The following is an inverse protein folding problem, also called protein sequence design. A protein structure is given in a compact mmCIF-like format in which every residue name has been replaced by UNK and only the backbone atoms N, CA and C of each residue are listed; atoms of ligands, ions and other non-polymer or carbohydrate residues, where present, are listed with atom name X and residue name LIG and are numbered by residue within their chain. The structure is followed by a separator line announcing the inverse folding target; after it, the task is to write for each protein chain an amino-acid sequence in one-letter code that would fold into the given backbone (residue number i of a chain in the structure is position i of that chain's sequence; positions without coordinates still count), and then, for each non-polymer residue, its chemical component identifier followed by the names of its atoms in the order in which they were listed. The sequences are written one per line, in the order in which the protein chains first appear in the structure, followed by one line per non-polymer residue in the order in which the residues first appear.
data_IF_838672012194
#
_entry.id   IF_838672012194
#
_cell.length_a   1.000
_cell.length_b   1.000
_cell.length_c   1.000
_cell.angle_alpha   90.00
_cell.angle_beta   90.00
_cell.angle_gamma   90.00
#
_symmetry.space_group_name_H-M   'P 1'
#
loop_
_entity.id
_entity.type
_entity.pdbx_description
1 polymer ?
#
# COMPACT_ATOMS: atom_id res chain seq x y z
N UNK A 1 -12.96 -36.55 -2.02
CA UNK A 1 -11.49 -36.26 -1.75
C UNK A 1 -11.66 -34.95 -2.85
N UNK A 2 -11.47 -33.93 -1.90
CA UNK A 2 -11.38 -32.14 -2.50
C UNK A 2 -9.48 -32.05 -2.94
N UNK A 3 -9.22 -31.91 -3.98
CA UNK A 3 -8.20 -30.91 -4.26
C UNK A 3 -8.16 -29.79 -3.87
N UNK A 4 -6.61 -29.46 -3.07
CA UNK A 4 -6.18 -28.30 -2.67
C UNK A 4 -5.58 -27.76 -3.65
N UNK A 5 -5.91 -26.81 -3.99
CA UNK A 5 -4.57 -26.14 -4.85
C UNK A 5 -4.16 -24.65 -4.17
N UNK A 6 -2.86 -24.69 -4.22
CA UNK A 6 -1.65 -23.71 -3.44
C UNK A 6 -1.45 -22.53 -4.61
N UNK A 7 -1.65 -21.57 -4.80
CA UNK A 7 -0.61 -20.60 -5.93
C UNK A 7 0.20 -19.38 -4.51
N UNK A 8 1.46 -19.46 -4.84
CA UNK A 8 1.96 -18.56 -4.01
C UNK A 8 2.81 -17.70 -5.30
N UNK A 9 2.47 -16.43 -4.84
CA UNK A 9 3.07 -15.51 -5.74
C UNK A 9 3.73 -14.49 -5.05
N UNK A 10 4.89 -14.61 -4.82
CA UNK A 10 5.99 -13.92 -3.73
C UNK A 10 6.38 -12.60 -4.41
N UNK A 11 6.15 -11.51 -3.38
CA UNK A 11 6.86 -9.83 -4.05
C UNK A 11 7.98 -9.48 -2.65
N UNK A 12 8.81 -9.46 -3.51
CA UNK A 12 10.43 -8.94 -3.09
C UNK A 12 9.59 -7.67 -2.82
N UNK A 13 10.46 -6.64 -1.58
CA UNK A 13 10.31 -5.59 -1.13
C UNK A 13 12.02 -5.18 -0.85
N UNK A 14 12.49 -4.49 -1.72
CA UNK A 14 13.50 -3.80 -2.41
C UNK A 14 13.98 -2.76 -0.60
N UNK A 15 13.55 -3.06 0.43
CA UNK A 15 13.67 -2.28 1.68
C UNK A 15 14.39 -3.27 2.02
N UNK A 16 15.83 -3.01 2.84
CA UNK A 16 16.97 -3.85 3.85
C UNK A 16 15.98 -4.26 4.91
N UNK A 17 16.23 -5.55 5.30
CA UNK A 17 15.53 -6.09 6.65
C UNK A 17 15.55 -5.48 7.68
N UNK A 18 16.35 -4.67 7.80
CA UNK A 18 16.75 -4.04 8.93
C UNK A 18 16.25 -2.64 9.02
N UNK A 19 15.19 -2.43 8.36
CA UNK A 19 14.51 -1.12 7.93
C UNK A 19 13.13 -1.45 8.10
N UNK A 20 12.49 -2.78 7.81
CA UNK A 20 11.55 -2.67 8.08
C UNK A 20 10.94 -3.99 9.62
N UNK A 21 10.12 -2.77 9.85
CA UNK A 21 9.75 -3.09 11.68
C UNK A 21 8.94 -3.25 11.95
N UNK A 22 8.04 -3.88 11.43
CA UNK A 22 6.61 -4.84 11.36
C UNK A 22 5.99 -5.09 10.15
N UNK A 23 5.37 -6.02 9.79
CA UNK A 23 4.40 -6.27 8.65
C UNK A 23 3.18 -7.15 9.18
N UNK A 24 2.21 -6.32 9.07
CA UNK A 24 0.44 -7.19 9.24
C UNK A 24 0.23 -7.58 8.29
N UNK A 25 -0.39 -8.64 8.16
CA UNK A 25 -1.40 -9.04 7.05
C UNK A 25 -2.52 -9.25 7.28
N UNK A 26 -3.49 -9.25 6.73
CA UNK A 26 -5.24 -9.16 6.98
C UNK A 26 -5.86 -9.45 5.69
N UNK A 27 -7.13 -10.03 5.67
CA UNK A 27 -7.27 -10.02 4.38
C UNK A 27 -7.98 -8.55 3.79
N UNK A 28 -8.07 -7.74 4.15
CA UNK A 28 -8.98 -6.50 3.95
C UNK A 28 -7.60 -5.20 4.61
N UNK A 29 -6.77 -5.65 4.40
CA UNK A 29 -5.45 -4.75 4.73
C UNK A 29 -4.05 -5.40 4.76
N UNK A 30 -2.82 -4.76 4.15
CA UNK A 30 -1.82 -5.01 4.37
C UNK A 30 -0.70 -4.02 4.84
N UNK A 31 0.12 -4.07 5.94
CA UNK A 31 0.58 -2.99 6.79
C UNK A 31 2.01 -2.97 6.53
N UNK A 32 2.77 -1.94 6.54
CA UNK A 32 4.26 -2.56 7.00
C UNK A 32 4.62 -0.99 7.75
N UNK A 33 5.73 -0.81 8.48
CA UNK A 33 6.40 -0.26 9.24
C UNK A 33 7.93 -0.23 8.70
N UNK A 34 8.17 0.87 7.92
CA UNK A 34 9.60 0.94 6.99
C UNK A 34 10.50 2.42 7.65
N UNK A 35 11.92 2.16 7.83
CA UNK A 35 12.45 3.51 7.48
C UNK A 35 13.16 3.38 8.77
N UNK A 36 14.19 5.26 9.50
CA UNK A 36 15.58 4.91 10.10
C UNK A 36 14.60 6.13 11.03
N UNK A 37 14.45 4.92 12.26
CA UNK A 37 14.16 5.76 13.30
C UNK A 37 16.22 6.43 14.33
N UNK A 38 15.88 7.91 14.67
CA UNK A 38 14.71 8.55 15.32
C UNK A 38 13.98 9.73 13.64
N UNK A 39 14.95 9.19 12.62
CA UNK A 39 14.62 10.63 11.72
C UNK A 39 13.83 10.33 10.85
N UNK A 40 12.63 9.16 10.76
CA UNK A 40 12.10 9.06 9.55
C UNK A 40 11.39 8.13 9.79
N UNK A 41 10.03 7.49 10.49
CA UNK A 41 9.30 6.18 10.01
C UNK A 41 8.00 6.15 9.17
N UNK A 42 7.82 5.65 8.14
CA UNK A 42 6.70 5.74 6.98
C UNK A 42 5.74 4.20 7.75
N UNK A 43 4.55 4.57 7.58
CA UNK A 43 3.80 3.32 8.26
C UNK A 43 3.00 3.38 6.92
N UNK A 44 2.98 2.23 6.23
CA UNK A 44 2.11 2.23 4.79
C UNK A 44 1.09 1.01 5.02
N UNK A 45 0.18 1.10 4.52
CA UNK A 45 -1.24 0.61 5.15
C UNK A 45 -1.96 0.77 2.99
N UNK A 46 -2.16 -0.59 2.92
CA UNK A 46 -2.87 -0.95 1.29
C UNK A 46 -3.99 -1.71 2.18
N UNK A 47 -5.59 -1.22 1.88
CA UNK A 47 -6.64 -1.64 2.13
C UNK A 47 -8.13 -1.80 1.15
N UNK A 48 -8.57 -2.69 1.33
CA UNK A 48 -9.84 -3.17 0.44
C UNK A 48 -10.64 -2.91 1.26
N UNK A 49 -12.07 -2.51 0.71
CA UNK A 49 -13.63 -2.05 1.22
C UNK A 49 -14.57 -2.18 0.12
N UNK A 50 -15.70 -2.27 0.69
CA UNK A 50 -17.15 -2.50 -0.11
C UNK A 50 -16.74 -0.88 -0.75
N UNK A 51 -17.25 -0.81 -2.07
CA UNK A 51 -17.17 0.47 -2.54
C UNK A 51 -18.43 1.73 -2.61
N UNK A 52 -18.38 2.58 -1.86
CA UNK A 52 -19.65 3.50 -1.79
C UNK A 52 -19.96 4.22 -2.90
N UNK A 53 -19.25 4.13 -3.79
CA UNK A 53 -19.93 4.97 -5.56
C UNK A 53 -20.25 4.04 -6.07
N UNK A 54 -19.59 2.97 -6.26
CA UNK A 54 -20.21 1.80 -7.18
C UNK A 54 -20.89 0.67 -6.65
N UNK A 55 -21.88 0.02 -6.48
CA UNK A 55 -22.26 -0.58 -5.95
C UNK A 55 -22.06 -2.46 -6.41
N UNK A 56 -21.49 -3.09 -5.31
CA UNK A 56 -20.86 -4.55 -5.85
C UNK A 56 -19.61 -4.35 -5.96
N UNK A 57 -18.54 -2.86 -6.19
CA UNK A 57 -17.34 -2.95 -6.27
C UNK A 57 -16.78 -2.52 -4.99
N UNK A 58 -15.12 -2.53 -5.53
CA UNK A 58 -14.07 -2.63 -4.24
C UNK A 58 -13.81 -1.14 -4.42
N UNK A 59 -13.80 -0.74 -3.24
CA UNK A 59 -12.41 0.74 -2.91
C UNK A 59 -11.14 -0.39 -2.19
N UNK A 60 -9.68 0.42 -3.09
CA UNK A 60 -8.34 0.40 -2.93
C UNK A 60 -8.24 1.67 -2.18
N UNK A 61 -7.43 1.66 -1.37
CA UNK A 61 -6.58 2.59 -0.47
C UNK A 61 -5.50 2.56 -0.43
N UNK A 62 -4.74 3.90 -0.24
CA UNK A 62 -3.27 3.57 -0.07
C UNK A 62 -3.32 4.70 0.91
N UNK A 63 -2.21 4.20 2.20
CA UNK A 63 -2.32 5.31 3.08
C UNK A 63 -0.54 5.43 3.71
N UNK A 64 0.01 6.55 3.96
CA UNK A 64 0.78 6.60 4.48
C UNK A 64 0.96 7.76 5.81
N UNK A 65 2.14 6.87 6.36
CA UNK A 65 1.27 7.95 7.75
C UNK A 65 3.26 8.49 8.43
N UNK A 66 3.80 9.37 8.54
CA UNK A 66 5.27 9.54 8.36
C UNK A 66 5.48 10.33 10.34
N UNK A 67 6.23 9.58 10.70
CA UNK A 67 6.73 10.50 12.10
C UNK A 67 8.19 10.95 11.98
N UNK A 68 8.81 11.29 12.43
CA UNK A 68 10.44 11.38 12.73
C UNK A 68 10.76 12.80 12.77
N UNK A 69 12.01 13.55 12.51
CA UNK A 69 12.72 14.69 12.85
C UNK A 69 12.66 15.20 11.60
N UNK A 70 12.46 14.49 10.49
CA UNK A 70 11.70 15.02 8.90
C UNK A 70 10.90 14.99 8.84
N UNK A 71 9.80 14.43 9.22
CA UNK A 71 8.26 13.71 8.58
C UNK A 71 7.83 15.18 7.35
N UNK A 72 8.22 16.40 8.31
CA UNK A 72 7.18 17.25 7.92
C UNK A 72 7.53 17.49 6.44
N UNK A 73 8.75 17.23 5.35
CA UNK A 73 8.47 17.63 4.28
C UNK A 73 7.81 16.42 3.70
N UNK A 74 7.07 15.59 4.13
CA UNK A 74 6.17 15.07 3.50
C UNK A 74 4.55 15.35 3.67
N UNK A 75 4.79 16.91 4.39
CA UNK A 75 3.39 17.54 4.18
C UNK A 75 2.53 18.12 3.15
N UNK A 76 1.56 18.38 2.68
CA UNK A 76 0.71 18.46 1.54
C UNK A 76 1.30 19.26 0.26
N UNK A 77 1.78 20.31 0.87
CA UNK A 77 2.58 21.91 0.34
C UNK A 77 3.87 21.70 -0.51
N UNK A 78 4.58 20.23 0.52
CA UNK A 78 6.13 20.37 0.64
C UNK A 78 6.41 19.07 -1.07
N UNK A 79 7.49 19.33 -1.55
CA UNK A 79 7.99 18.63 -2.86
C UNK A 79 8.03 17.19 -2.59
N UNK A 80 8.45 16.66 -1.18
CA UNK A 80 8.15 15.17 -1.33
C UNK A 80 6.41 14.45 -0.88
N UNK A 81 6.03 15.72 -0.18
CA UNK A 81 3.97 14.85 -0.10
C UNK A 81 3.36 15.14 -1.50
N UNK A 82 4.06 15.82 -2.52
CA UNK A 82 3.37 15.83 -3.54
C UNK A 82 4.08 15.03 -4.82
N UNK A 83 4.87 14.70 -4.66
CA UNK A 83 5.99 13.83 -5.12
C UNK A 83 5.19 11.97 -5.14
N UNK A 84 5.05 11.61 -3.43
CA UNK A 84 4.35 11.03 -2.98
C UNK A 84 3.16 10.26 -3.60
N UNK A 85 2.02 11.60 -3.58
CA UNK A 85 0.85 11.66 -3.64
C UNK A 85 0.93 11.09 -5.18
N UNK A 86 1.57 11.81 -6.13
CA UNK A 86 1.50 11.27 -7.72
C UNK A 86 1.75 10.02 -7.72
N UNK A 87 2.85 9.74 -7.44
CA UNK A 87 3.12 7.98 -7.02
C UNK A 87 2.23 6.86 -6.59
N UNK A 88 1.25 7.18 -5.82
CA UNK A 88 0.36 6.55 -5.29
C UNK A 88 -1.42 6.62 -6.19
N UNK A 89 -1.27 8.10 -6.76
CA UNK A 89 -2.10 7.76 -7.83
C UNK A 89 -2.14 7.19 -9.07
N UNK A 90 -0.66 6.97 -9.29
CA UNK A 90 -0.16 5.55 -10.45
C UNK A 90 0.01 4.82 -10.12
N UNK A 91 -0.24 4.29 -8.93
CA UNK A 91 -0.33 2.67 -8.44
C UNK A 91 -1.58 2.64 -8.16
N UNK A 92 -2.63 3.18 -7.55
CA UNK A 92 -3.44 3.18 -7.52
C UNK A 92 -4.24 2.54 -9.45
N UNK A 93 -3.83 3.38 -10.11
CA UNK A 93 -4.58 3.29 -11.40
C UNK A 93 -4.01 2.14 -12.04
N UNK A 94 -2.72 1.26 -12.10
CA UNK A 94 -2.25 0.31 -12.83
C UNK A 94 -3.30 -1.02 -11.64
N UNK A 95 -3.22 -1.00 -10.46
CA UNK A 95 -4.15 -2.04 -9.34
C UNK A 95 -5.27 -1.90 -10.13
N UNK A 96 -6.09 -0.85 -10.19
CA UNK A 96 -7.42 -0.34 -11.07
C UNK A 96 -7.75 -1.55 -12.22
N UNK A 97 -6.72 -0.56 -13.19
CA UNK A 97 -6.78 -1.28 -14.39
C UNK A 97 -6.55 -2.74 -14.69
N UNK A 98 -5.26 -3.47 -13.57
CA UNK A 98 -5.45 -5.07 -13.34
C UNK A 98 -6.24 -5.74 -13.13
N UNK A 99 -6.93 -5.13 -12.06
CA UNK A 99 -7.76 -5.80 -11.05
C UNK A 99 -9.89 -5.70 -12.22
N UNK A 100 -9.74 -4.67 -12.86
CA UNK A 100 -10.89 -4.88 -13.93
C UNK A 100 -10.68 -4.96 -15.02
N UNK A 101 -9.51 -5.74 -15.76
CA UNK A 101 -8.55 -6.48 -16.85
C UNK A 101 -8.85 -8.42 -16.34
N UNK A 102 -8.73 -8.31 -14.94
CA UNK A 102 -8.94 -10.13 -14.68
C UNK A 102 -10.52 -10.35 -13.95
N UNK A 103 -11.45 -9.44 -13.87
CA UNK A 103 -12.70 -9.48 -13.41
C UNK A 103 -13.83 -9.47 -14.99
N UNK A 104 -13.03 -9.30 -15.94
CA UNK A 104 -13.69 -9.42 -17.38
C UNK A 104 -13.15 -10.87 -18.34
N UNK A 105 -11.97 -11.16 -17.52
CA UNK A 105 -11.66 -12.50 -17.97
C UNK A 105 -12.49 -13.50 -17.56
#
# INVERSE_FOLDING_TARGET
MGQKLSLVVEAEIQAPVDTVRSVKNATDAFEWEGGLWPLLLGEHELSWRPSSKTPGGTTFSQRESWRGLVSFLWGPNWIMGKKTRRNFELFNAEVKKEAERRAAA
#
